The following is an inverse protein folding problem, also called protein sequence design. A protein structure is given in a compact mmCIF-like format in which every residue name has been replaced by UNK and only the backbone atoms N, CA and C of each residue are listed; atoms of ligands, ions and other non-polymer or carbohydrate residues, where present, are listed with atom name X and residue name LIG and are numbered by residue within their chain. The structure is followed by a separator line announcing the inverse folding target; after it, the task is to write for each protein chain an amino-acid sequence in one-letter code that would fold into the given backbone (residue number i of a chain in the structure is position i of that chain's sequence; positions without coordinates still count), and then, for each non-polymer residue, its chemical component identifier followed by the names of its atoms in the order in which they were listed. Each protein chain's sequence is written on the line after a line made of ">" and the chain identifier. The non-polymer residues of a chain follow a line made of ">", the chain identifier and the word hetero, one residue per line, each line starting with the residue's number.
data_IF_732239083761
#
_entry.id   IF_732239083761
#
_cell.length_a   1.000
_cell.length_b   1.000
_cell.length_c   1.000
_cell.angle_alpha   90.00
_cell.angle_beta   90.00
_cell.angle_gamma   90.00
#
_symmetry.space_group_name_H-M   'P 1'
#
loop_
_entity.id
_entity.type
_entity.pdbx_description
1 polymer ?
#
# COMPACT_ATOMS: atom_id res chain seq x y z
N UNK A 1 -6.11 5.19 -44.96
CA UNK A 1 -5.84 5.41 -43.15
C UNK A 1 -5.86 4.13 -42.34
N UNK A 2 -5.09 3.23 -42.69
CA UNK A 2 -5.10 2.20 -41.92
C UNK A 2 -3.91 1.86 -40.66
N UNK A 3 -2.55 2.25 -41.41
CA UNK A 3 -1.54 2.29 -40.17
C UNK A 3 -1.39 2.96 -39.07
N UNK A 4 -2.14 3.94 -39.22
CA UNK A 4 -1.98 5.08 -37.69
C UNK A 4 -2.91 4.26 -36.59
N UNK A 5 -3.97 3.46 -36.95
CA UNK A 5 -4.83 2.49 -35.99
C UNK A 5 -3.95 1.04 -35.15
N UNK A 6 -2.95 0.82 -36.29
CA UNK A 6 -2.37 -0.28 -36.03
C UNK A 6 -1.26 -0.35 -34.98
N UNK A 7 -0.35 1.34 -35.43
CA UNK A 7 0.03 1.18 -34.21
C UNK A 7 0.20 2.17 -32.40
N UNK A 8 -0.93 2.98 -32.76
CA UNK A 8 -1.58 3.27 -31.38
C UNK A 8 -2.41 2.47 -30.46
N UNK A 9 -2.31 1.00 -31.21
CA UNK A 9 -2.77 0.03 -30.28
C UNK A 9 -1.86 -0.82 -29.77
N UNK A 10 -1.00 -0.71 -30.63
CA UNK A 10 0.49 -1.24 -30.40
C UNK A 10 1.18 -0.74 -28.94
N UNK A 11 1.24 0.28 -29.12
CA UNK A 11 1.46 1.43 -28.03
C UNK A 11 0.86 1.14 -26.67
N UNK A 12 -0.33 0.91 -26.73
CA UNK A 12 -1.10 0.76 -26.04
C UNK A 12 -0.69 -0.22 -25.12
N UNK A 13 -0.69 -1.40 -25.77
CA UNK A 13 -0.39 -2.46 -25.68
C UNK A 13 0.78 -2.71 -24.45
N UNK A 14 1.96 -2.07 -24.91
CA UNK A 14 3.03 -2.03 -24.02
C UNK A 14 3.23 -1.51 -22.81
N UNK A 15 2.49 0.14 -22.98
CA UNK A 15 2.16 0.70 -21.59
C UNK A 15 1.67 0.26 -20.63
N UNK A 16 0.40 -1.12 -21.13
CA UNK A 16 -0.26 -1.51 -20.39
C UNK A 16 0.75 -2.90 -19.92
N UNK A 17 1.12 -3.49 -20.46
CA UNK A 17 2.08 -4.45 -19.99
C UNK A 17 3.36 -4.12 -19.32
N UNK A 18 3.56 -2.68 -19.68
CA UNK A 18 5.24 -2.06 -18.38
C UNK A 18 4.65 -1.53 -17.22
N UNK A 19 3.02 -0.99 -17.47
CA UNK A 19 2.13 -0.65 -15.76
C UNK A 19 1.77 -1.76 -15.17
N UNK A 20 1.29 -3.26 -15.75
CA UNK A 20 1.17 -4.32 -14.81
C UNK A 20 2.48 -4.82 -14.33
N UNK A 21 3.43 -4.62 -15.37
CA UNK A 21 4.81 -5.69 -14.75
C UNK A 21 5.40 -4.74 -13.37
N UNK A 22 5.17 -3.46 -13.69
CA UNK A 22 6.15 -2.85 -12.32
C UNK A 22 5.06 -2.68 -11.33
N UNK A 23 3.73 -2.56 -11.44
CA UNK A 23 2.57 -3.41 -10.55
C UNK A 23 2.78 -4.50 -9.67
N UNK A 24 3.18 -5.27 -10.25
CA UNK A 24 3.37 -6.93 -9.96
C UNK A 24 4.76 -6.88 -9.49
N UNK A 25 5.90 -6.38 -9.67
CA UNK A 25 7.16 -6.14 -8.65
C UNK A 25 7.14 -5.04 -7.75
N UNK A 26 6.50 -3.69 -7.70
CA UNK A 26 6.37 -3.35 -6.62
C UNK A 26 5.61 -4.28 -5.84
N UNK A 27 4.32 -4.63 -6.31
CA UNK A 27 3.97 -5.95 -5.18
C UNK A 27 4.66 -6.62 -4.04
N UNK A 28 5.22 -7.67 -5.04
CA UNK A 28 5.97 -8.36 -4.62
C UNK A 28 7.28 -8.26 -3.61
N UNK A 29 7.90 -6.81 -4.02
CA UNK A 29 8.77 -6.09 -2.85
C UNK A 29 8.03 -6.18 -1.84
N UNK A 30 6.99 -5.50 -1.75
CA UNK A 30 5.65 -4.69 -0.46
C UNK A 30 5.53 -5.96 0.27
N UNK A 31 4.95 -7.45 -0.36
CA UNK A 31 4.49 -8.35 0.29
C UNK A 31 6.03 -8.81 1.00
N UNK A 32 7.12 -9.03 0.74
CA UNK A 32 8.23 -9.43 1.45
C UNK A 32 8.40 -8.40 2.14
N UNK A 33 8.59 -7.21 2.57
CA UNK A 33 8.73 -6.12 3.43
C UNK A 33 7.83 -6.67 4.22
N UNK A 34 6.56 -6.64 4.08
CA UNK A 34 5.50 -7.06 5.20
C UNK A 34 5.82 -8.40 5.99
N UNK A 35 5.70 -9.19 5.17
CA UNK A 35 6.10 -10.66 5.53
C UNK A 35 7.86 -10.86 6.83
N UNK A 36 8.43 -9.67 6.32
CA UNK A 36 9.84 -9.23 7.31
C UNK A 36 9.23 -8.51 9.01
N UNK A 37 8.05 -8.27 9.02
CA UNK A 37 7.37 -7.87 10.05
C UNK A 37 6.96 -8.22 11.24
N UNK A 38 7.89 -8.41 12.13
CA UNK A 38 7.25 -9.51 13.28
C UNK A 38 5.90 -9.24 13.53
N UNK A 39 5.18 -8.12 13.84
CA UNK A 39 4.01 -7.47 13.67
C UNK A 39 2.93 -8.27 12.98
N UNK A 40 3.35 -8.12 11.58
CA UNK A 40 2.52 -8.71 10.44
C UNK A 40 2.43 -10.35 10.66
N UNK A 41 3.47 -10.69 11.00
CA UNK A 41 3.61 -12.72 11.11
C UNK A 41 2.68 -12.79 12.02
N UNK A 42 2.75 -12.06 13.25
CA UNK A 42 1.72 -12.19 14.66
C UNK A 42 0.25 -12.32 14.21
N UNK A 43 0.34 -10.93 13.37
CA UNK A 43 -1.73 -10.76 13.26
C UNK A 43 -2.16 -11.88 11.96
N UNK A 44 -1.31 -11.60 11.26
CA UNK A 44 -1.49 -11.90 9.29
C UNK A 44 -1.12 -13.17 9.19
N UNK A 45 0.53 -13.47 9.79
CA UNK A 45 0.70 -14.69 9.44
C UNK A 45 1.54 -13.90 7.71
N UNK A 46 1.47 -15.43 6.77
CA UNK A 46 2.51 -14.85 5.82
C UNK A 46 1.45 -14.11 4.66
N UNK A 47 1.84 -12.79 5.06
CA UNK A 47 0.69 -11.52 4.34
C UNK A 47 0.91 -11.79 2.67
N UNK A 48 0.27 -11.87 2.14
CA UNK A 48 -0.22 -11.81 0.15
C UNK A 48 -0.74 -10.17 0.88
N UNK A 49 -0.71 -9.32 -0.36
CA UNK A 49 -1.31 -8.44 -0.94
C UNK A 49 -2.64 -8.81 -1.83
N UNK A 50 -3.98 -8.28 -1.51
CA UNK A 50 -5.07 -8.71 -2.37
C UNK A 50 -5.45 -7.60 -3.41
N UNK A 51 -5.06 -6.35 -3.04
CA UNK A 51 -5.65 -5.30 -3.63
C UNK A 51 -4.89 -3.91 -3.23
N UNK A 52 -4.49 -2.79 -3.85
CA UNK A 52 -3.97 -1.78 -3.39
C UNK A 52 -4.66 -0.56 -4.10
N UNK A 53 -5.25 0.32 -3.14
CA UNK A 53 -5.83 1.60 -3.34
C UNK A 53 -5.00 2.89 -3.30
N UNK A 54 -5.55 3.84 -3.54
CA UNK A 54 -4.46 4.85 -3.14
C UNK A 54 -5.61 5.91 -2.14
N UNK A 55 -5.63 6.31 -0.83
CA UNK A 55 -6.60 7.16 -0.05
C UNK A 55 -6.98 8.14 -0.54
N UNK A 56 -8.23 8.03 0.23
CA UNK A 56 -8.82 9.66 -0.29
C UNK A 56 -8.19 10.79 1.03
N UNK A 57 -7.84 9.94 2.23
CA UNK A 57 -7.48 10.72 3.40
C UNK A 57 -6.19 11.29 3.47
N UNK A 58 -5.59 12.19 3.12
CA UNK A 58 -3.98 12.07 3.46
C UNK A 58 -3.91 13.21 4.70
N UNK A 59 -3.75 12.66 5.93
CA UNK A 59 -3.58 13.58 6.99
C UNK A 59 -2.52 14.11 7.06
N UNK A 60 -2.13 15.09 7.89
CA UNK A 60 -0.99 16.25 8.28
C UNK A 60 0.66 15.92 8.24
N UNK A 61 0.75 14.37 8.51
CA UNK A 61 1.84 13.58 8.27
C UNK A 61 2.19 13.66 6.96
N UNK A 62 1.41 13.58 6.26
CA UNK A 62 1.74 13.14 4.38
C UNK A 62 1.44 14.52 3.99
N UNK A 63 2.82 14.78 4.05
CA UNK A 63 3.39 16.14 3.60
C UNK A 63 3.17 16.81 1.94
N UNK A 64 3.53 17.21 1.37
CA UNK A 64 3.94 17.31 -0.06
C UNK A 64 5.04 16.78 -0.87
N UNK A 65 4.65 15.64 -1.54
CA UNK A 65 5.15 14.57 -1.85
C UNK A 65 5.07 13.12 -1.63
N UNK A 66 4.16 12.67 -0.78
CA UNK A 66 4.03 11.76 -0.16
C UNK A 66 2.72 11.40 -0.60
N UNK A 67 2.00 9.90 -0.59
CA UNK A 67 1.07 9.66 -1.01
C UNK A 67 0.53 8.70 -0.04
N UNK A 68 -0.46 8.18 0.05
CA UNK A 68 -1.13 7.27 1.20
C UNK A 68 -1.89 6.41 0.04
N UNK A 69 -0.94 5.27 0.66
CA UNK A 69 -1.78 3.95 -0.34
C UNK A 69 -2.64 2.68 0.79
N UNK A 70 -3.34 2.07 0.57
CA UNK A 70 -4.33 1.31 0.82
C UNK A 70 -4.35 -0.05 0.72
N UNK A 71 -3.63 -1.09 1.70
CA UNK A 71 -3.04 -1.92 0.75
C UNK A 71 -3.92 -3.36 1.41
N UNK A 72 -4.96 -4.11 0.98
CA UNK A 72 -5.67 -5.02 1.45
C UNK A 72 -4.93 -6.58 1.38
N UNK A 73 -4.66 -6.90 2.84
CA UNK A 73 -3.78 -7.98 2.99
C UNK A 73 -4.70 -9.69 3.75
N UNK A 74 -4.10 -10.47 3.43
CA UNK A 74 -4.47 -11.72 3.70
C UNK A 74 -3.57 -12.61 3.93
N UNK A 75 -3.28 -13.49 5.11
CA UNK A 75 -3.05 -14.31 5.38
C UNK A 75 -3.59 -15.43 6.22
N UNK A 76 -2.75 -16.45 6.24
CA UNK A 76 -2.90 -17.61 6.97
C UNK A 76 -4.16 -17.56 8.48
N UNK A 77 -3.54 -16.39 9.29
CA UNK A 77 -4.07 -15.99 11.14
C UNK A 77 -5.16 -15.06 10.81
N UNK A 78 -5.10 -14.16 9.53
CA UNK A 78 -5.97 -13.09 9.36
C UNK A 78 -6.24 -12.56 8.04
N UNK A 79 -6.88 -11.48 7.76
CA UNK A 79 -6.76 -10.05 7.02
C UNK A 79 -6.71 -9.15 7.75
N UNK A 80 -6.51 -8.44 7.10
CA UNK A 80 -6.77 -6.68 7.42
C UNK A 80 -5.66 -5.72 6.45
N UNK A 81 -5.97 -4.48 6.61
CA UNK A 81 -5.62 -3.49 5.35
C UNK A 81 -4.18 -2.95 6.14
N UNK A 82 -2.98 -2.40 5.51
CA UNK A 82 -2.40 -1.58 5.39
C UNK A 82 -2.14 -0.36 4.97
N UNK A 83 -2.42 0.82 5.88
CA UNK A 83 -1.95 2.31 5.15
C UNK A 83 -0.47 2.34 5.17
N UNK A 84 -0.04 3.00 4.17
CA UNK A 84 1.34 3.18 4.22
C UNK A 84 1.54 4.52 3.76
N UNK A 85 2.22 5.28 3.96
CA UNK A 85 2.57 6.89 3.54
C UNK A 85 4.15 6.59 2.77
N UNK A 86 3.95 7.14 1.13
CA UNK A 86 4.98 6.61 0.51
C UNK A 86 5.46 7.68 -0.03
N UNK A 87 6.55 8.06 -0.07
CA UNK A 87 7.33 9.26 -0.54
C UNK A 87 7.70 9.11 -2.10
N UNK A 88 6.79 9.83 -2.85
CA UNK A 88 7.03 9.88 -4.31
C UNK A 88 8.40 10.20 -4.46
N UNK A 89 9.42 10.97 -4.03
CA UNK A 89 10.82 11.30 -4.95
C UNK A 89 11.44 10.07 -4.50
N UNK A 90 11.79 9.17 -3.50
CA UNK A 90 12.80 7.88 -2.85
C UNK A 90 11.82 6.76 -2.65
N UNK A 91 10.27 6.40 -3.06
CA UNK A 91 9.66 5.49 -2.73
C UNK A 91 9.89 5.27 -1.37
N UNK A 92 10.15 5.55 -0.19
CA UNK A 92 10.50 5.46 1.05
C UNK A 92 8.68 5.17 1.99
N UNK A 93 8.93 4.69 2.87
CA UNK A 93 7.84 4.08 3.67
C UNK A 93 8.04 5.25 4.66
N UNK A 94 7.64 6.14 4.76
CA UNK A 94 7.21 7.06 6.18
C UNK A 94 6.77 6.51 7.13
N UNK A 95 5.46 6.49 7.02
CA UNK A 95 4.80 5.43 8.11
C UNK A 95 3.66 4.29 7.88
N UNK A 96 3.78 3.39 8.40
CA UNK A 96 2.69 2.23 7.94
C UNK A 96 2.21 1.92 9.45
N UNK A 97 0.59 1.78 9.13
CA UNK A 97 -0.46 1.28 10.18
C UNK A 97 -0.87 0.16 9.79
N UNK A 98 -0.97 -1.45 10.35
CA UNK A 98 -2.16 -2.12 10.25
C UNK A 98 -3.43 -1.85 11.13
N UNK A 99 -4.70 -2.42 10.22
CA UNK A 99 -6.09 -2.13 10.54
C UNK A 99 -6.29 -3.16 10.32
N UNK A 100 -6.74 -4.12 11.72
CA UNK A 100 -8.02 -5.24 11.53
C UNK A 100 -8.98 -4.97 11.52
N UNK A 101 -9.74 -6.42 11.39
CA UNK A 101 -10.87 -6.22 11.19
C UNK A 101 -11.97 -6.05 12.85
N UNK A 102 -10.94 -6.06 13.67
CA UNK A 102 -11.80 -5.75 15.83
C UNK A 102 -11.25 -4.28 15.43
N UNK A 103 -11.75 -3.62 14.71
CA UNK A 103 -11.32 -1.76 15.23
C UNK A 103 -9.66 -1.71 15.62
N UNK A 104 -8.84 -2.67 16.09
CA UNK A 104 -7.62 -2.43 16.43
C UNK A 104 -6.49 -2.27 15.21
N UNK A 105 -5.73 -1.12 15.64
CA UNK A 105 -4.73 -0.43 14.63
C UNK A 105 -3.58 -0.16 15.29
N UNK A 106 -2.27 -0.44 14.82
CA UNK A 106 -0.87 -0.80 15.13
C UNK A 106 -0.38 -0.45 13.92
N UNK A 107 0.91 0.65 14.91
CA UNK A 107 1.89 0.91 14.02
C UNK A 107 3.07 0.12 13.75
N UNK A 108 3.18 0.11 11.96
CA UNK A 108 4.58 -0.94 12.05
C UNK A 108 5.72 -0.14 11.35
N UNK A 109 5.59 0.96 11.32
CA UNK A 109 6.80 2.03 11.45
C UNK A 109 7.24 2.81 12.83
N UNK A 110 8.11 3.41 13.31
CA UNK A 110 8.30 4.23 14.74
C UNK A 110 8.10 5.89 14.55
N UNK A 111 7.95 6.03 13.47
CA UNK A 111 7.85 7.27 13.32
C UNK A 111 6.29 7.66 13.49
N UNK A 112 5.30 6.42 13.73
CA UNK A 112 4.13 7.10 13.53
C UNK A 112 4.07 6.59 15.51
N UNK A 113 3.47 7.75 16.16
CA UNK A 113 2.96 7.29 17.29
C UNK A 113 1.81 7.19 18.10
N UNK A 114 1.15 6.63 19.18
CA UNK A 114 0.15 6.11 19.50
C UNK A 114 -1.23 7.67 19.33
N UNK A 115 -0.53 8.42 20.21
CA UNK A 115 -1.14 9.68 20.21
C UNK A 115 -1.83 9.47 18.75
N UNK A 116 -0.93 9.95 17.52
CA UNK A 116 -1.68 9.95 15.97
C UNK A 116 -2.32 8.72 15.75
N UNK A 117 -2.47 7.67 15.94
CA UNK A 117 -3.10 6.16 15.70
C UNK A 117 -4.12 6.45 16.22
N UNK A 118 -4.45 7.40 17.44
CA UNK A 118 -5.94 7.64 18.40
C UNK A 118 -6.72 8.45 17.65
N UNK A 119 -5.56 9.86 17.28
CA UNK A 119 -6.45 10.70 16.69
C UNK A 119 -7.16 10.47 15.58
N UNK A 120 -6.66 9.83 14.76
CA UNK A 120 -6.99 9.48 12.85
C UNK A 120 -7.52 8.07 13.06
N UNK A 121 -7.75 7.46 14.54
CA UNK A 121 -8.21 5.93 14.28
C UNK A 121 -9.45 6.06 13.25
N UNK A 122 -10.54 7.03 13.21
CA UNK A 122 -11.33 6.24 12.09
C UNK A 122 -11.06 6.34 10.64
N UNK A 123 -10.25 7.43 10.18
CA UNK A 123 -10.08 7.62 8.95
C UNK A 123 -8.22 6.99 8.23
N UNK A 124 -7.49 6.29 9.14
CA UNK A 124 -6.23 5.88 9.00
C UNK A 124 -6.03 4.95 7.75
N UNK A 125 -7.45 4.13 7.65
CA UNK A 125 -7.17 2.93 6.64
C UNK A 125 -8.71 3.22 5.95
N UNK A 126 -9.00 4.06 5.31
CA UNK A 126 -10.23 5.08 4.57
C UNK A 126 -9.16 4.83 3.03
#
# INVERSE_FOLDING_TARGET
>A
MKKITGFMLFAIIIITALTIRSYYLLRNDVEETLNQSEIIEYYIGTANITDVELSNYQPFLCKKGCERFILKVQGEKGNGTVAADINLYDSSVLTAVLCLPDSKKIALTKDINDDFVKNNFDTLCQ
#
